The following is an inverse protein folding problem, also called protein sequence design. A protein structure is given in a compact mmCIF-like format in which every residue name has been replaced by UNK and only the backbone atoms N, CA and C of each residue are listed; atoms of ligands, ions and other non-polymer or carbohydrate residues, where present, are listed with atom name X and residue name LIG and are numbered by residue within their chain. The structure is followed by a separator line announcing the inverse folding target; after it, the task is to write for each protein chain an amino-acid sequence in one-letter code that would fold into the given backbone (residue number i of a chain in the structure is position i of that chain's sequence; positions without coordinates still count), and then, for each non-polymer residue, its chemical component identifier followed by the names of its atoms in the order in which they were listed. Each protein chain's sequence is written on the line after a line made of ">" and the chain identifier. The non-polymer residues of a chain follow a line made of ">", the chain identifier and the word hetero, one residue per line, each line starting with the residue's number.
data_IF_461596205589
#
_entry.id   IF_461596205589
#
_cell.length_a   1.000
_cell.length_b   1.000
_cell.length_c   1.000
_cell.angle_alpha   90.00
_cell.angle_beta   90.00
_cell.angle_gamma   90.00
#
_symmetry.space_group_name_H-M   'P 1'
#
loop_
_entity.id
_entity.type
_entity.pdbx_description
1 polymer ?
#
# COMPACT_ATOMS: atom_id res chain seq x y z
N UNK A 1 -6.37 2.05 -12.32
CA UNK A 1 -6.81 3.47 -12.16
C UNK A 1 -6.44 4.31 -11.58
N UNK A 2 -5.70 3.85 -10.38
CA UNK A 2 -5.00 4.38 -9.61
C UNK A 2 -3.86 5.54 -9.81
N UNK A 3 -3.92 5.54 -11.19
CA UNK A 3 -2.39 6.45 -11.77
C UNK A 3 -3.18 6.95 -13.16
N UNK A 4 -4.15 7.40 -12.90
CA UNK A 4 -4.71 8.43 -13.88
C UNK A 4 -5.28 9.95 -12.90
N UNK A 5 -4.30 10.74 -13.76
CA UNK A 5 -4.21 12.29 -13.08
C UNK A 5 -4.94 12.64 -12.53
N UNK A 6 -5.55 13.24 -11.50
CA UNK A 6 -6.73 14.03 -11.16
C UNK A 6 -6.79 14.83 -11.77
N UNK A 7 -7.95 15.62 -11.67
CA UNK A 7 -8.23 17.15 -12.75
C UNK A 7 -8.16 17.36 -11.52
N UNK A 8 -8.27 19.22 -11.40
CA UNK A 8 -8.16 19.95 -10.38
C UNK A 8 -9.33 19.82 -9.41
N UNK A 9 -10.59 19.41 -9.75
CA UNK A 9 -11.15 19.81 -9.21
C UNK A 9 -11.53 18.42 -8.36
N UNK A 10 -10.71 17.22 -8.75
CA UNK A 10 -11.00 15.63 -7.87
C UNK A 10 -9.67 16.14 -6.75
N UNK A 11 -8.72 16.74 -7.21
CA UNK A 11 -7.83 16.68 -6.06
C UNK A 11 -7.96 18.11 -4.96
N UNK A 12 -8.81 18.89 -5.49
CA UNK A 12 -9.53 19.90 -4.30
C UNK A 12 -10.23 19.48 -3.43
N UNK A 13 -10.11 17.68 -3.06
CA UNK A 13 -10.63 17.70 -1.77
C UNK A 13 -9.70 17.62 -0.73
N UNK A 14 -8.38 17.15 -0.94
CA UNK A 14 -7.76 17.97 0.16
C UNK A 14 -7.26 19.35 0.41
N UNK A 15 -7.55 20.00 1.03
CA UNK A 15 -7.61 21.20 2.05
C UNK A 15 -6.21 22.25 1.79
N UNK A 16 -4.99 21.52 1.80
CA UNK A 16 -3.83 22.36 0.97
C UNK A 16 -3.89 22.44 -0.42
N UNK A 17 -4.44 21.22 -1.37
CA UNK A 17 -4.65 21.16 -3.17
C UNK A 17 -5.79 22.61 -3.25
N UNK A 18 -7.08 22.53 -2.50
CA UNK A 18 -7.44 23.25 -2.59
C UNK A 18 -7.51 24.87 -2.41
N UNK A 19 -6.70 25.26 -1.29
CA UNK A 19 -5.81 26.26 -0.93
C UNK A 19 -4.91 26.91 -2.46
N UNK A 20 -4.37 25.88 -2.50
CA UNK A 20 -3.19 25.68 -3.88
C UNK A 20 -4.06 26.83 -5.18
N UNK A 21 -4.81 25.38 -5.71
CA UNK A 21 -5.88 25.77 -6.96
C UNK A 21 -6.57 27.15 -6.76
N UNK A 22 -7.27 27.54 -5.78
CA UNK A 22 -7.78 28.82 -5.35
C UNK A 22 -6.68 29.90 -5.45
N UNK A 23 -5.83 29.59 -5.33
CA UNK A 23 -4.25 30.79 -5.13
C UNK A 23 -4.43 31.34 -6.52
N UNK A 24 -4.45 30.03 -7.32
CA UNK A 24 -3.89 29.79 -8.78
C UNK A 24 -5.10 29.84 -9.21
N UNK A 25 -6.47 30.24 -9.49
CA UNK A 25 -7.38 30.50 -10.03
C UNK A 25 -7.60 32.10 -10.64
N UNK A 26 -7.73 32.02 -11.94
CA UNK A 26 -8.15 33.99 -11.91
C UNK A 26 -9.95 33.96 -12.52
N UNK A 27 -10.20 34.96 -11.99
CA UNK A 27 -12.02 34.61 -12.73
C UNK A 27 -11.66 35.79 -14.05
N UNK A 28 -12.90 35.41 -14.67
CA UNK A 28 -12.80 35.86 -16.27
C UNK A 28 -12.54 37.22 -16.67
N UNK A 29 -12.15 37.97 -15.88
CA UNK A 29 -11.71 39.36 -15.61
C UNK A 29 -9.90 39.26 -15.51
N UNK A 30 -9.06 37.99 -16.16
CA UNK A 30 -7.60 38.12 -15.11
C UNK A 30 -7.65 38.43 -13.59
N UNK A 31 -8.56 38.47 -12.95
CA UNK A 31 -7.86 39.12 -11.55
C UNK A 31 -7.82 37.75 -11.01
N UNK A 32 -6.61 37.51 -9.88
CA UNK A 32 -6.56 36.49 -9.17
C UNK A 32 -8.06 36.68 -7.81
N UNK A 33 -8.66 35.27 -7.89
CA UNK A 33 -9.46 35.33 -6.75
C UNK A 33 -9.02 34.96 -5.14
N UNK A 34 -7.95 35.20 -4.91
CA UNK A 34 -7.64 35.13 -3.83
C UNK A 34 -6.48 36.28 -3.89
N UNK A 35 -6.74 37.38 -3.44
CA UNK A 35 -6.47 38.82 -2.73
C UNK A 35 -5.11 38.65 -2.29
N UNK A 36 -5.73 38.15 -0.85
CA UNK A 36 -4.54 37.99 0.51
C UNK A 36 -4.86 36.09 0.83
N UNK A 37 -3.42 36.05 0.91
CA UNK A 37 -3.56 34.79 1.94
C UNK A 37 -2.72 35.34 3.39
N UNK A 38 -4.02 35.09 4.80
CA UNK A 38 -3.02 35.21 5.51
C UNK A 38 -3.12 33.98 6.44
N UNK A 39 -1.78 33.52 7.29
CA UNK A 39 -2.09 32.40 8.44
C UNK A 39 -2.21 32.49 9.34
N UNK A 40 -3.16 32.05 10.10
CA UNK A 40 -3.63 32.81 11.14
C UNK A 40 -3.09 31.73 12.64
N UNK A 41 -2.06 30.38 12.27
CA UNK A 41 -1.56 29.53 13.53
C UNK A 41 -0.48 29.20 12.59
N UNK A 42 0.67 29.17 13.63
CA UNK A 42 2.18 28.74 12.87
C UNK A 42 1.76 26.99 12.77
N UNK A 43 2.31 26.74 11.37
CA UNK A 43 2.12 25.60 10.70
C UNK A 43 3.21 25.36 11.57
N UNK A 44 2.88 23.89 12.58
CA UNK A 44 3.45 23.26 13.67
C UNK A 44 4.14 21.51 12.90
N UNK A 45 3.15 21.38 11.73
CA UNK A 45 3.63 19.82 11.05
C UNK A 45 4.47 20.62 10.17
N UNK A 46 5.74 20.13 9.46
CA UNK A 46 6.37 20.23 8.40
C UNK A 46 5.38 19.52 6.90
N UNK A 47 5.74 20.69 6.13
CA UNK A 47 5.40 19.99 5.05
C UNK A 47 5.08 19.24 4.39
N UNK A 48 4.21 18.08 3.85
CA UNK A 48 3.87 16.95 3.37
C UNK A 48 5.57 16.91 2.29
N UNK A 49 6.32 15.60 2.03
CA UNK A 49 7.49 15.45 1.89
C UNK A 49 7.13 15.38 -0.34
N UNK A 50 7.68 15.99 -0.75
CA UNK A 50 7.26 16.83 -2.60
C UNK A 50 7.46 15.61 -3.21
N UNK A 51 8.36 14.57 -2.77
CA UNK A 51 8.94 13.09 -3.10
C UNK A 51 8.98 11.88 -2.26
N UNK A 52 8.04 10.96 -2.67
CA UNK A 52 7.67 9.60 -1.57
C UNK A 52 9.44 9.39 -1.93
N UNK A 53 9.47 8.95 -0.42
CA UNK A 53 10.58 8.22 -0.26
C UNK A 53 10.89 6.91 -0.75
N UNK A 54 11.75 6.59 -1.43
CA UNK A 54 12.44 5.43 -2.44
C UNK A 54 13.33 4.77 -1.07
N UNK A 55 12.24 3.49 -0.53
CA UNK A 55 12.51 2.55 0.87
C UNK A 55 13.39 1.22 0.05
N UNK A 56 13.48 1.01 -1.16
CA UNK A 56 13.98 -0.64 -2.20
C UNK A 56 15.31 -1.08 -0.92
N UNK A 57 15.78 -0.19 -0.52
CA UNK A 57 17.06 -0.58 0.70
C UNK A 57 16.61 -1.02 2.16
N UNK A 58 15.80 -0.78 2.89
CA UNK A 58 14.81 0.02 3.69
C UNK A 58 13.82 -1.52 3.79
N UNK A 59 13.14 -1.76 2.85
CA UNK A 59 12.57 -2.82 2.81
C UNK A 59 13.23 -4.34 2.61
N UNK A 60 14.52 -4.35 1.54
CA UNK A 60 15.14 -5.60 1.51
C UNK A 60 15.43 -5.86 3.17
N UNK A 61 16.04 -4.95 3.63
CA UNK A 61 17.10 -5.26 5.15
C UNK A 61 16.15 -5.52 5.66
N UNK A 62 14.48 -5.15 6.18
CA UNK A 62 13.26 -5.84 6.58
C UNK A 62 13.56 -7.34 6.51
N UNK A 63 12.93 -7.06 5.05
CA UNK A 63 12.75 -8.32 4.50
C UNK A 63 13.33 -9.45 5.19
N UNK A 64 15.45 -9.27 5.12
CA UNK A 64 16.11 -9.77 5.72
C UNK A 64 16.17 -10.44 7.01
N UNK A 65 16.14 -9.30 7.43
CA UNK A 65 16.19 -9.50 9.41
C UNK A 65 14.68 -10.64 9.64
N UNK A 66 13.86 -10.05 8.90
CA UNK A 66 12.59 -11.15 9.31
C UNK A 66 12.81 -12.77 9.16
N UNK A 67 13.49 -12.46 7.42
CA UNK A 67 13.99 -14.17 7.12
C UNK A 67 15.41 -14.50 8.29
N UNK A 68 15.99 -13.77 8.75
CA UNK A 68 16.42 -14.15 9.81
C UNK A 68 16.42 -15.02 11.21
N UNK A 69 14.71 -13.84 11.72
CA UNK A 69 14.54 -14.10 12.98
C UNK A 69 13.93 -15.47 12.87
N UNK A 70 13.16 -16.06 11.58
CA UNK A 70 12.44 -17.54 11.32
C UNK A 70 13.41 -18.29 11.20
N UNK A 71 14.75 -17.97 10.29
CA UNK A 71 15.54 -18.98 10.65
C UNK A 71 16.37 -19.63 11.64
N UNK A 72 16.73 -18.52 12.85
CA UNK A 72 17.23 -18.20 13.99
C UNK A 72 16.01 -19.64 14.86
N UNK A 73 14.89 -18.94 14.70
CA UNK A 73 13.56 -19.36 15.47
C UNK A 73 13.98 -20.97 15.41
N UNK A 74 13.90 -21.39 13.79
CA UNK A 74 13.50 -22.80 13.08
C UNK A 74 14.97 -23.38 13.82
N UNK A 75 15.87 -22.88 14.02
CA UNK A 75 17.08 -23.60 14.82
C UNK A 75 17.23 -24.07 16.03
N UNK A 76 16.27 -23.19 16.87
CA UNK A 76 16.31 -22.58 18.03
C UNK A 76 15.28 -23.73 18.59
N UNK A 77 14.27 -23.52 18.18
CA UNK A 77 12.69 -24.48 18.13
C UNK A 77 12.08 -24.31 17.29
N UNK A 78 11.28 -25.82 16.29
CA UNK A 78 10.11 -25.63 15.81
C UNK A 78 8.88 -25.11 16.37
N UNK A 79 8.51 -25.01 17.44
CA UNK A 79 7.52 -24.65 18.10
C UNK A 79 7.31 -22.99 18.02
N UNK A 80 8.57 -22.39 18.47
CA UNK A 80 9.09 -21.03 17.98
C UNK A 80 8.75 -20.39 16.53
N UNK A 81 9.05 -21.05 15.57
CA UNK A 81 9.07 -21.02 14.29
C UNK A 81 7.95 -20.81 13.71
N UNK A 82 6.97 -22.06 14.24
CA UNK A 82 6.02 -22.00 14.13
C UNK A 82 4.89 -21.50 14.50
N UNK A 83 4.89 -21.10 15.87
CA UNK A 83 4.30 -19.76 16.70
C UNK A 83 4.34 -18.07 15.78
N UNK A 84 5.67 -17.49 15.58
CA UNK A 84 6.02 -17.14 14.73
C UNK A 84 5.43 -16.65 13.12
N UNK A 85 4.75 -17.54 12.43
CA UNK A 85 4.84 -17.93 11.17
C UNK A 85 3.31 -17.93 11.39
N UNK A 86 2.67 -18.18 12.24
CA UNK A 86 1.16 -18.13 12.19
C UNK A 86 0.59 -16.83 12.74
N UNK A 87 1.53 -16.24 13.55
CA UNK A 87 1.47 -14.62 14.44
C UNK A 87 1.23 -14.27 12.94
N UNK A 88 2.77 -14.04 12.01
CA UNK A 88 2.57 -13.39 10.63
C UNK A 88 1.41 -13.45 9.72
N UNK A 89 1.09 -14.76 9.25
CA UNK A 89 0.02 -15.46 8.65
C UNK A 89 -1.22 -14.63 8.83
N UNK A 90 -1.72 -14.73 10.46
CA UNK A 90 -2.41 -14.04 11.22
C UNK A 90 -2.39 -12.12 10.76
N UNK A 91 -1.28 -11.74 10.63
CA UNK A 91 -1.72 -10.18 10.50
C UNK A 91 -1.41 -10.15 9.05
N UNK A 92 -0.94 -10.56 8.33
CA UNK A 92 -0.96 -10.64 7.00
C UNK A 92 -2.35 -10.74 6.09
N UNK A 93 -3.29 -11.49 6.75
CA UNK A 93 -4.68 -12.50 6.42
C UNK A 93 -5.43 -11.47 6.78
N UNK A 94 -5.32 -11.22 8.09
CA UNK A 94 -6.19 -9.78 8.76
C UNK A 94 -6.45 -8.27 7.73
N UNK A 95 -4.62 -7.90 7.53
CA UNK A 95 -4.65 -6.47 6.77
C UNK A 95 -5.14 -6.54 5.55
N UNK A 96 -5.04 -8.37 4.55
CA UNK A 96 -5.27 -8.59 3.75
C UNK A 96 -7.16 -8.57 3.15
N UNK A 97 -7.51 -9.33 4.55
CA UNK A 97 -9.25 -8.79 4.44
C UNK A 97 -9.57 -7.66 4.82
N UNK A 98 -9.01 -6.76 5.44
CA UNK A 98 -9.07 -5.16 5.59
C UNK A 98 -9.00 -4.95 4.26
N UNK A 99 -7.55 -4.88 3.48
CA UNK A 99 -7.69 -4.16 2.51
C UNK A 99 -8.42 -4.61 1.53
N UNK A 100 -9.20 -6.03 1.04
CA UNK A 100 -9.62 -6.37 0.12
C UNK A 100 -11.73 -6.16 0.41
N UNK A 101 -11.84 -5.74 1.81
CA UNK A 101 -13.18 -5.30 1.75
C UNK A 101 -13.38 -3.69 1.64
N UNK A 102 -12.14 -3.04 1.61
CA UNK A 102 -12.02 -1.95 1.24
C UNK A 102 -12.37 -1.39 0.08
N UNK A 103 -11.41 -2.78 -0.81
CA UNK A 103 -11.71 -2.59 -2.04
C UNK A 103 -13.16 -3.00 -3.07
N UNK A 104 -13.72 -4.12 -2.38
CA UNK A 104 -15.28 -4.38 -2.41
C UNK A 104 -16.40 -3.79 -2.06
N UNK A 105 -16.52 -3.10 -0.88
CA UNK A 105 -17.71 -2.25 -0.23
C UNK A 105 -17.24 -1.06 -0.20
N UNK A 106 -16.07 -0.64 -0.75
CA UNK A 106 -15.96 0.86 -0.32
C UNK A 106 -15.54 1.68 -2.14
N UNK A 107 -15.81 2.88 -2.24
CA UNK A 107 -16.21 3.32 -3.34
C UNK A 107 -14.32 4.15 -3.55
N UNK A 108 -13.43 3.93 -2.09
CA UNK A 108 -12.21 4.72 -2.02
C UNK A 108 -11.08 3.61 -3.37
N UNK A 109 -11.23 5.10 -4.52
CA UNK A 109 -10.38 4.55 -5.40
C UNK A 109 -8.70 4.42 -5.10
N UNK A 110 -8.12 5.22 -4.15
CA UNK A 110 -7.15 4.42 -3.72
C UNK A 110 -6.92 3.21 -3.14
N UNK A 111 -7.37 2.62 -2.99
CA UNK A 111 -8.11 0.87 -2.32
C UNK A 111 -7.67 0.10 -3.63
N UNK A 112 -8.38 0.50 -4.76
CA UNK A 112 -8.42 -0.21 -6.02
C UNK A 112 -6.84 -0.34 -6.62
N UNK A 113 -6.79 -1.63 -6.92
CA UNK A 113 -5.38 -2.34 -7.67
C UNK A 113 -4.52 -2.43 -7.03
N UNK A 114 -4.41 -1.52 -5.38
CA UNK A 114 -3.23 -1.79 -4.39
C UNK A 114 -2.62 -3.18 -4.25
N UNK A 115 -1.17 -3.23 -5.02
CA UNK A 115 -0.25 -4.56 -5.23
C UNK A 115 -0.16 -5.11 -3.63
N UNK A 116 -0.25 -4.44 -2.64
CA UNK A 116 0.27 -4.84 -1.14
C UNK A 116 -1.00 -6.10 -0.80
N UNK A 117 -2.15 -6.17 -1.68
CA UNK A 117 -3.15 -7.75 -1.66
C UNK A 117 -2.27 -8.68 -2.22
N UNK A 118 -1.26 -8.45 -3.22
CA UNK A 118 -0.71 -9.92 -3.22
C UNK A 118 0.29 -10.49 -2.48
N UNK A 119 1.03 -9.22 -1.44
CA UNK A 119 1.79 -9.83 0.15
C UNK A 119 1.13 -9.74 0.86
N UNK A 120 0.00 -9.18 1.08
CA UNK A 120 -0.84 -9.20 2.13
C UNK A 120 -2.47 -9.99 1.57
N UNK A 121 -1.86 -11.70 1.52
CA UNK A 121 -3.40 -12.13 1.01
C UNK A 121 -4.13 -12.91 1.83
N UNK A 122 -5.62 -12.53 1.53
CA UNK A 122 -6.40 -12.95 2.61
C UNK A 122 -6.44 -14.71 2.67
N UNK A 123 -6.02 -15.31 1.50
CA UNK A 123 -5.43 -16.77 1.95
C UNK A 123 -4.35 -16.62 2.83
N UNK A 124 -4.02 -15.94 3.15
CA UNK A 124 -2.70 -16.39 5.00
C UNK A 124 -3.63 -16.48 6.21
N UNK A 125 -4.83 -15.69 6.21
CA UNK A 125 -5.75 -15.96 7.08
C UNK A 125 -6.36 -17.37 7.25
N UNK A 126 -6.64 -17.84 5.83
CA UNK A 126 -7.07 -19.57 6.01
C UNK A 126 -5.95 -20.25 6.03
N UNK A 127 -4.88 -20.28 5.59
CA UNK A 127 -3.83 -21.08 6.16
C UNK A 127 -3.63 -20.98 7.39
N UNK A 128 -4.01 -19.56 8.48
CA UNK A 128 -3.48 -19.86 9.79
C UNK A 128 -4.96 -20.49 10.62
N UNK A 129 -5.81 -20.69 10.16
CA UNK A 129 -7.31 -21.10 11.13
C UNK A 129 -6.61 -22.60 10.32
N UNK A 130 -6.36 -22.96 9.20
CA UNK A 130 -6.06 -24.40 8.97
C UNK A 130 -4.95 -24.91 9.61
N UNK A 131 -3.89 -24.38 9.96
CA UNK A 131 -2.98 -24.78 10.94
C UNK A 131 -3.69 -25.88 11.72
N UNK A 132 -4.16 -25.54 12.22
CA UNK A 132 -4.61 -26.47 13.64
C UNK A 132 -5.10 -27.15 13.19
N UNK A 133 -6.10 -27.43 12.47
CA UNK A 133 -6.78 -28.71 12.09
C UNK A 133 -6.04 -29.37 11.07
N UNK A 134 -4.95 -29.02 9.93
CA UNK A 134 -4.52 -29.43 9.31
C UNK A 134 -4.32 -31.11 9.40
N UNK A 135 -3.97 -31.51 10.77
CA UNK A 135 -3.57 -33.12 10.76
C UNK A 135 -4.56 -33.84 11.32
N UNK A 136 -6.26 -33.21 11.63
CA UNK A 136 -7.18 -33.80 11.91
C UNK A 136 -7.98 -34.54 10.53
N UNK A 137 -7.87 -33.94 9.40
CA UNK A 137 -8.66 -34.12 8.32
C UNK A 137 -8.02 -33.74 7.07
N UNK A 138 -7.76 -34.64 6.00
CA UNK A 138 -7.02 -35.12 4.73
C UNK A 138 -7.55 -33.80 3.66
N UNK A 139 -8.78 -33.23 4.10
CA UNK A 139 -9.41 -31.98 3.18
C UNK A 139 -8.63 -30.48 4.00
N UNK A 140 -8.62 -30.48 5.47
CA UNK A 140 -7.98 -29.15 5.79
C UNK A 140 -6.65 -28.99 5.17
N UNK A 141 -6.00 -30.31 5.51
CA UNK A 141 -4.84 -30.48 4.96
C UNK A 141 -4.60 -30.37 3.37
N UNK A 142 -5.44 -30.73 2.30
CA UNK A 142 -5.15 -30.09 1.18
C UNK A 142 -5.05 -28.64 1.18
N UNK A 143 -6.39 -27.96 1.54
CA UNK A 143 -6.84 -26.59 1.39
C UNK A 143 -5.69 -25.56 2.28
N UNK A 144 -5.07 -26.60 3.33
CA UNK A 144 -3.78 -25.54 3.84
C UNK A 144 -2.70 -25.25 3.21
N UNK A 145 -2.37 -26.05 2.37
CA UNK A 145 -1.14 -26.89 1.47
C UNK A 145 -1.78 -25.55 -0.11
N UNK A 146 -3.05 -25.59 -0.31
CA UNK A 146 -3.37 -25.18 -1.11
C UNK A 146 -3.29 -23.80 -1.13
N UNK A 147 -3.24 -23.16 0.02
CA UNK A 147 -3.76 -21.53 0.49
C UNK A 147 -2.06 -21.15 0.87
N UNK A 148 -1.38 -21.94 1.53
CA UNK A 148 0.20 -21.69 1.43
C UNK A 148 0.47 -21.27 -0.05
N UNK A 149 0.70 -21.92 -1.01
CA UNK A 149 1.07 -22.00 -2.52
C UNK A 149 0.52 -21.06 -2.94
N UNK A 150 -1.17 -20.49 -2.77
CA UNK A 150 -1.50 -19.68 -3.45
C UNK A 150 -0.41 -17.93 -2.51
N UNK A 151 -0.66 -18.33 -1.40
CA UNK A 151 0.40 -16.92 -0.66
C UNK A 151 1.83 -17.03 -1.14
N UNK A 152 2.49 -18.07 -1.17
CA UNK A 152 3.78 -18.12 -1.80
C UNK A 152 4.10 -17.12 -3.14
N UNK A 153 2.62 -17.93 -3.89
CA UNK A 153 2.74 -17.71 -5.44
C UNK A 153 3.06 -16.60 -5.79
N UNK A 154 1.53 -15.76 -4.61
CA UNK A 154 1.04 -14.04 -5.01
C UNK A 154 2.37 -13.14 -4.31
N UNK A 155 3.27 -13.39 -3.43
CA UNK A 155 4.22 -13.15 -3.17
C UNK A 155 5.51 -12.87 -4.06
N UNK A 156 5.92 -13.66 -4.68
CA UNK A 156 6.60 -14.04 -5.81
C UNK A 156 6.29 -13.02 -6.99
N UNK A 157 4.72 -12.99 -7.43
CA UNK A 157 4.18 -12.37 -7.88
C UNK A 157 4.46 -10.73 -8.04
N UNK A 158 4.11 -10.50 -6.31
CA UNK A 158 4.61 -9.01 -6.00
C UNK A 158 5.97 -7.97 -6.31
N UNK A 159 6.81 -9.58 -6.01
CA UNK A 159 8.31 -9.13 -6.43
C UNK A 159 8.57 -8.75 -7.81
N UNK A 160 8.04 -9.83 -8.71
CA UNK A 160 8.26 -9.78 -10.08
C UNK A 160 7.27 -8.27 -11.00
N UNK A 161 6.62 -8.04 -10.14
CA UNK A 161 5.82 -6.82 -10.87
C UNK A 161 6.44 -5.30 -10.33
N UNK A 162 7.17 -6.06 -8.96
CA UNK A 162 7.84 -4.71 -8.88
C UNK A 162 9.32 -4.30 -9.57
N UNK A 163 9.72 -5.60 -9.87
CA UNK A 163 11.21 -5.79 -10.82
C UNK A 163 11.10 -5.66 -12.05
N UNK A 164 10.05 -5.48 -12.88
CA UNK A 164 9.61 -5.41 -13.84
C UNK A 164 8.99 -4.29 -14.23
N UNK A 165 8.98 -3.03 -12.99
CA UNK A 165 8.43 -1.75 -13.22
C UNK A 165 6.41 -1.84 -13.61
N UNK A 166 6.40 -3.04 -14.43
CA UNK A 166 4.99 -3.12 -14.16
C UNK A 166 3.65 -2.49 -13.28
N UNK A 167 4.46 -2.21 -11.38
CA UNK A 167 3.90 -1.69 -10.76
C UNK A 167 3.89 -0.63 -10.66
N UNK A 168 4.73 0.41 -11.36
CA UNK A 168 5.22 1.65 -11.08
C UNK A 168 4.41 2.55 -10.90
N UNK A 169 3.73 2.80 -9.62
CA UNK A 169 2.66 4.14 -8.95
C UNK A 169 3.55 5.57 -9.82
N UNK A 170 4.67 5.47 -9.99
CA UNK A 170 5.59 6.69 -10.49
C UNK A 170 4.81 7.73 -11.38
N UNK A 171 3.90 7.29 -11.57
CA UNK A 171 3.33 8.06 -12.81
C UNK A 171 2.71 9.53 -12.47
N UNK A 172 2.47 9.65 -11.43
CA UNK A 172 1.35 10.80 -10.80
C UNK A 172 1.87 11.98 -10.29
N UNK A 173 3.04 12.18 -10.25
CA UNK A 173 3.69 13.55 -10.03
C UNK A 173 4.37 14.22 -11.22
N UNK A 174 3.86 13.93 -12.42
CA UNK A 174 3.80 14.68 -13.67
C UNK A 174 3.21 16.02 -13.24
N UNK A 175 3.38 17.15 -12.37
CA UNK A 175 2.83 18.42 -12.60
C UNK A 175 3.16 19.08 -13.94
N UNK A 176 2.62 19.09 -14.83
CA UNK A 176 2.75 19.89 -15.78
C UNK A 176 3.24 20.83 -15.54
N UNK A 177 4.87 21.22 -16.32
CA UNK A 177 5.76 21.93 -16.22
C UNK A 177 4.78 23.74 -16.69
N UNK A 178 4.01 24.21 -16.48
CA UNK A 178 3.74 25.50 -16.90
C UNK A 178 4.96 26.09 -18.26
N UNK A 179 4.82 25.83 -19.28
CA UNK A 179 5.90 26.56 -20.05
C UNK A 179 5.47 28.20 -19.79
N UNK A 180 6.50 28.80 -19.38
CA UNK A 180 5.74 30.62 -18.91
C UNK A 180 6.25 31.13 -20.82
N UNK A 181 4.82 31.31 -20.82
CA UNK A 181 5.16 31.73 -22.89
C UNK A 181 4.07 31.59 -23.66
N UNK A 182 3.19 32.23 -23.42
CA UNK A 182 2.36 32.84 -25.25
C UNK A 182 1.11 33.62 -24.50
#
# INVERSE_FOLDING_TARGET
>A
NADKPLNRWQDAFIPMRLAQSLAETRNNAGKPLVLETQSLLPNRIAPPPQELPQWPITALLVGLAMAGIFFAALRIRRSLANTLMLAFWLFCGLAGCIMLSLWLFTEHRFAHGNENLLLMSPMALTAALLYAVRKKSAFAHRFYVLSVRIVAGSAVAAVLFKLLGAGNQRAVVMVPRMEPGL
#
